data_IF_022914284725
#
_entry.id   IF_022914284725
#
_cell.length_a   1.000
_cell.length_b   1.000
_cell.length_c   1.000
_cell.angle_alpha   90.00
_cell.angle_beta   90.00
_cell.angle_gamma   90.00
#
_symmetry.space_group_name_H-M   'P 1'
#
loop_
_entity.id
_entity.type
_entity.pdbx_description
1 polymer ?
#
# COMPACT_ATOMS: atom_id res chain seq x y z
N UNK A 1 -33.23 29.96 46.70
CA UNK A 1 -32.78 30.80 47.39
C UNK A 1 -33.20 30.85 48.99
N UNK A 2 -32.32 30.14 50.15
CA UNK A 2 -33.33 30.79 51.23
C UNK A 2 -33.90 32.02 51.47
N UNK A 3 -35.26 31.56 52.12
CA UNK A 3 -36.78 32.95 52.25
C UNK A 3 -37.00 32.81 53.59
N UNK A 4 -36.78 31.99 54.21
CA UNK A 4 -37.03 32.04 55.79
C UNK A 4 -36.31 31.05 56.50
N UNK A 5 -36.06 31.48 57.66
CA UNK A 5 -35.19 30.63 58.55
C UNK A 5 -36.27 30.55 59.92
N UNK A 6 -36.30 29.42 60.51
CA UNK A 6 -37.29 29.59 61.70
C UNK A 6 -36.66 28.45 62.54
N UNK A 7 -35.95 29.30 63.89
CA UNK A 7 -35.68 28.59 65.04
C UNK A 7 -36.85 28.22 66.11
N UNK A 8 -36.38 27.24 66.61
CA UNK A 8 -37.48 26.80 67.98
C UNK A 8 -36.24 25.78 69.24
N UNK A 9 -36.09 26.42 70.13
CA UNK A 9 -35.30 25.56 71.21
C UNK A 9 -34.01 25.36 70.82
N UNK A 10 -33.14 26.48 69.82
CA UNK A 10 -31.92 26.30 68.98
C UNK A 10 -30.97 27.16 70.08
N UNK A 11 -30.12 26.76 70.36
CA UNK A 11 -29.34 27.27 71.49
C UNK A 11 -29.88 28.40 72.70
N UNK A 12 -29.57 30.44 71.99
CA UNK A 12 -30.50 30.94 72.62
C UNK A 12 -31.62 31.61 72.03
N UNK A 13 -32.13 30.87 71.07
CA UNK A 13 -33.58 31.22 70.40
C UNK A 13 -34.37 30.16 70.78
N UNK A 14 -35.55 30.92 71.93
CA UNK A 14 -36.48 29.77 72.12
C UNK A 14 -37.97 30.14 70.76
N UNK A 15 -37.53 30.82 70.12
CA UNK A 15 -38.77 31.00 68.71
C UNK A 15 -38.12 32.41 68.14
N UNK A 16 -37.43 32.14 66.92
CA UNK A 16 -37.21 32.86 66.08
C UNK A 16 -37.56 32.44 64.51
N UNK A 17 -38.09 33.72 63.93
CA UNK A 17 -38.52 33.61 62.51
C UNK A 17 -37.90 34.77 61.91
N UNK A 18 -36.97 34.47 60.66
CA UNK A 18 -35.91 35.40 60.04
C UNK A 18 -37.12 35.53 58.44
N UNK A 19 -37.57 36.42 57.99
CA UNK A 19 -37.86 36.51 56.83
C UNK A 19 -36.18 37.29 56.08
N UNK A 20 -35.93 37.00 55.24
CA UNK A 20 -34.60 36.92 54.01
C UNK A 20 -35.19 37.61 53.11
N UNK A 21 -34.87 38.68 52.86
CA UNK A 21 -34.68 39.19 51.74
C UNK A 21 -33.85 38.84 50.35
N UNK A 22 -34.45 39.44 49.13
CA UNK A 22 -33.42 39.12 47.60
C UNK A 22 -31.85 40.24 48.44
N UNK A 23 -30.60 39.65 48.24
CA UNK A 23 -29.79 39.99 48.28
C UNK A 23 -28.46 39.70 49.40
N UNK A 24 -27.91 41.44 50.10
CA UNK A 24 -27.21 41.21 51.44
C UNK A 24 -28.24 41.28 52.56
N UNK A 25 -28.63 40.32 53.47
CA UNK A 25 -29.00 40.26 54.65
C UNK A 25 -28.19 40.85 55.96
N UNK A 26 -28.45 41.79 56.41
CA UNK A 26 -27.28 41.82 57.58
C UNK A 26 -27.87 41.98 59.25
N UNK A 27 -27.23 41.11 59.84
CA UNK A 27 -28.00 40.70 61.30
C UNK A 27 -27.05 41.40 62.21
N UNK A 28 -26.96 42.64 62.82
CA UNK A 28 -26.82 43.40 63.21
C UNK A 28 -26.95 42.66 65.44
N UNK A 29 -26.33 43.48 66.16
CA UNK A 29 -26.91 43.92 67.43
C UNK A 29 -25.38 43.48 68.60
N UNK A 30 -25.62 43.68 69.57
CA UNK A 30 -24.28 42.99 70.60
C UNK A 30 -24.19 41.79 70.78
N UNK A 31 -23.02 41.59 71.14
CA UNK A 31 -22.36 40.39 70.96
C UNK A 31 -23.24 39.57 72.29
N UNK A 32 -22.40 38.22 71.74
CA UNK A 32 -23.64 37.22 72.95
C UNK A 32 -25.00 37.12 72.60
N UNK A 33 -25.90 37.71 71.84
CA UNK A 33 -27.21 37.90 71.49
C UNK A 33 -28.34 36.67 70.45
N UNK A 34 -26.80 36.00 69.97
CA UNK A 34 -27.51 34.66 69.06
C UNK A 34 -27.47 34.59 68.07
N UNK A 35 -26.66 35.92 67.12
CA UNK A 35 -26.29 36.29 65.74
C UNK A 35 -25.73 35.08 65.36
N UNK A 36 -24.24 34.62 65.85
CA UNK A 36 -23.66 33.26 65.43
C UNK A 36 -24.48 32.04 65.58
N UNK A 37 -25.54 32.08 66.39
CA UNK A 37 -26.50 30.91 66.66
C UNK A 37 -27.28 30.42 65.28
N UNK A 38 -27.74 31.64 64.11
CA UNK A 38 -28.16 31.41 63.29
C UNK A 38 -27.58 30.94 61.98
N UNK A 39 -25.98 31.59 62.29
CA UNK A 39 -24.81 30.97 61.44
C UNK A 39 -25.15 28.86 61.38
N UNK A 40 -24.63 29.18 63.02
CA UNK A 40 -24.53 27.71 63.39
C UNK A 40 -25.90 26.57 62.82
N UNK A 41 -27.07 27.27 63.18
CA UNK A 41 -27.88 26.81 62.48
C UNK A 41 -28.56 26.28 61.26
N UNK A 42 -27.76 27.09 60.27
CA UNK A 42 -28.08 26.46 58.77
C UNK A 42 -26.43 25.58 58.75
N UNK A 43 -25.71 25.27 59.69
CA UNK A 43 -24.60 24.52 59.43
C UNK A 43 -25.23 23.05 60.06
N UNK A 44 -25.88 23.13 61.06
CA UNK A 44 -26.24 22.32 61.21
C UNK A 44 -27.18 21.77 60.28
N UNK A 45 -27.92 22.14 59.89
CA UNK A 45 -29.19 21.92 58.68
C UNK A 45 -28.24 21.31 57.92
N UNK A 46 -27.26 22.16 57.08
CA UNK A 46 -26.37 21.09 56.16
C UNK A 46 -25.55 20.18 56.29
N UNK A 47 -24.98 20.06 57.59
CA UNK A 47 -23.78 19.21 57.66
C UNK A 47 -24.25 17.94 58.60
N UNK A 48 -25.37 18.28 59.18
CA UNK A 48 -26.01 17.28 60.84
C UNK A 48 -25.08 16.77 61.47
N UNK A 49 -24.04 18.14 62.39
CA UNK A 49 -22.64 17.53 62.91
C UNK A 49 -23.38 16.72 63.98
N UNK A 50 -22.21 16.03 64.61
CA UNK A 50 -21.94 14.86 65.96
C UNK A 50 -22.39 16.26 67.30
N UNK A 51 -22.95 15.47 68.33
CA UNK A 51 -23.80 16.74 69.49
C UNK A 51 -22.52 17.60 70.47
N UNK A 52 -23.03 19.07 69.57
CA UNK A 52 -22.25 20.16 70.74
C UNK A 52 -23.42 20.94 71.26
N UNK A 53 -23.93 20.53 72.03
CA UNK A 53 -24.67 21.78 72.85
C UNK A 53 -25.72 22.60 72.12
N UNK A 54 -25.92 21.79 71.35
CA UNK A 54 -27.37 23.14 70.41
C UNK A 54 -28.88 23.21 71.06
N UNK A 55 -29.10 22.24 71.82
CA UNK A 55 -30.52 22.09 72.33
C UNK A 55 -30.38 23.51 73.43
N UNK A 56 -31.33 24.04 73.06
CA UNK A 56 -31.91 25.11 74.09
C UNK A 56 -31.30 24.45 76.22
N UNK A 57 -31.47 25.37 76.93
CA UNK A 57 -31.46 24.80 78.49
C UNK A 57 -32.88 24.56 78.66
N UNK A 58 -33.17 23.49 79.03
CA UNK A 58 -34.66 23.38 79.62
C UNK A 58 -35.66 22.31 78.40
N UNK A 59 -35.29 22.64 77.20
CA UNK A 59 -35.91 22.40 76.09
C UNK A 59 -35.60 20.71 75.91
N UNK A 60 -36.21 19.52 74.83
CA UNK A 60 -36.02 18.45 74.87
C UNK A 60 -35.51 18.17 73.67
N UNK A 61 -36.01 19.15 72.83
CA UNK A 61 -35.95 19.09 71.01
C UNK A 61 -35.37 20.54 70.91
N UNK A 62 -34.31 20.57 69.31
CA UNK A 62 -34.27 21.72 68.65
C UNK A 62 -34.97 21.48 67.93
N UNK A 63 -35.64 22.17 66.70
CA UNK A 63 -35.75 22.31 65.22
C UNK A 63 -35.21 23.77 64.81
N UNK A 64 -34.58 23.37 63.05
CA UNK A 64 -33.84 24.30 62.48
C UNK A 64 -35.18 24.05 61.38
N UNK A 65 -35.62 24.86 60.83
CA UNK A 65 -36.28 25.04 59.45
C UNK A 65 -36.04 26.08 58.46
N UNK A 66 -36.12 25.66 57.18
CA UNK A 66 -35.57 27.28 56.02
C UNK A 66 -36.55 26.35 55.03
N UNK A 67 -37.14 27.81 54.90
CA UNK A 67 -37.81 27.73 53.15
C UNK A 67 -37.01 28.10 52.64
N UNK A 68 -37.45 27.59 51.07
CA UNK A 68 -36.50 27.63 49.58
C UNK A 68 -37.32 28.34 48.65
N UNK A 69 -37.22 29.22 47.99
CA UNK A 69 -37.85 30.46 47.10
C UNK A 69 -38.58 29.84 46.21
N UNK A 70 -38.23 27.83 45.80
CA UNK A 70 -38.73 27.19 45.11
C UNK A 70 -40.05 26.21 46.22
N UNK A 71 -40.33 26.78 47.26
CA UNK A 71 -41.34 26.36 47.92
C UNK A 71 -41.53 25.25 49.07
N UNK A 72 -39.99 24.37 48.83
CA UNK A 72 -39.39 23.65 49.70
C UNK A 72 -38.80 24.12 50.74
N UNK A 73 -39.81 23.15 51.76
CA UNK A 73 -39.13 23.31 53.05
C UNK A 73 -37.88 22.11 53.79
N UNK A 74 -37.62 22.55 54.33
CA UNK A 74 -36.47 21.66 55.03
C UNK A 74 -36.23 21.35 56.40
N UNK A 75 -36.81 21.09 57.48
CA UNK A 75 -36.73 20.90 58.61
C UNK A 75 -35.55 19.70 59.07
N UNK A 76 -34.54 20.21 59.72
CA UNK A 76 -33.49 19.73 60.94
C UNK A 76 -34.11 19.80 62.47
N UNK A 77 -34.41 18.27 63.10
CA UNK A 77 -35.14 17.76 64.12
C UNK A 77 -34.02 17.52 65.35
N UNK A 78 -33.49 17.91 66.41
CA UNK A 78 -32.88 16.71 67.02
C UNK A 78 -32.95 17.25 68.68
N UNK A 79 -32.65 15.66 69.14
CA UNK A 79 -32.75 14.90 70.53
C UNK A 79 -31.90 14.74 70.61
N UNK A 80 -31.94 14.69 72.67
CA UNK A 80 -29.77 14.60 72.78
C UNK A 80 -29.46 13.09 72.34
N UNK A 81 -30.48 11.91 71.91
CA UNK A 81 -29.97 10.87 71.26
C UNK A 81 -29.97 10.81 69.61
N UNK A 82 -31.05 11.49 69.10
CA UNK A 82 -31.21 11.18 67.56
C UNK A 82 -31.24 12.45 67.16
N UNK A 83 -31.15 12.23 65.93
CA UNK A 83 -31.10 13.64 64.51
C UNK A 83 -32.44 12.77 63.89
N UNK A 84 -33.23 14.00 62.71
CA UNK A 84 -34.27 13.75 61.74
C UNK A 84 -34.17 14.86 60.97
N UNK A 85 -34.78 14.30 59.46
CA UNK A 85 -35.12 15.29 58.68
C UNK A 85 -36.17 15.28 58.13
N UNK A 86 -37.25 16.74 57.89
CA UNK A 86 -38.23 16.78 57.53
C UNK A 86 -38.30 17.75 56.62
N UNK A 87 -38.51 17.06 54.94
CA UNK A 87 -38.64 17.98 53.61
C UNK A 87 -40.37 17.91 53.37
N UNK A 88 -40.00 18.90 53.08
CA UNK A 88 -41.56 19.12 52.45
C UNK A 88 -41.46 19.70 50.84
N UNK A 89 -41.89 18.74 50.15
CA UNK A 89 -42.04 18.95 48.24
C UNK A 89 -43.07 20.34 48.24
N UNK A 90 -42.94 21.34 46.86
CA UNK A 90 -43.42 22.29 46.86
C UNK A 90 -45.34 22.30 47.37
N UNK A 91 -45.80 22.62 47.77
CA UNK A 91 -47.59 22.60 47.75
C UNK A 91 -47.78 21.22 49.18
N UNK A 92 -47.00 20.21 49.41
CA UNK A 92 -47.03 19.31 50.35
C UNK A 92 -47.06 19.77 51.31
N UNK A 93 -48.46 19.23 52.37
CA UNK A 93 -48.86 19.49 53.83
C UNK A 93 -48.18 18.61 55.02
N UNK A 94 -47.84 17.67 54.26
CA UNK A 94 -47.46 16.09 54.98
C UNK A 94 -45.53 16.07 54.21
N UNK A 95 -44.83 16.02 55.33
CA UNK A 95 -43.21 16.30 55.29
C UNK A 95 -42.96 14.52 55.40
N UNK A 96 -42.08 14.33 54.25
CA UNK A 96 -41.57 13.27 54.21
C UNK A 96 -40.10 13.10 54.99
N UNK A 97 -40.21 12.09 56.17
CA UNK A 97 -39.34 11.84 57.05
C UNK A 97 -37.85 11.44 57.16
N UNK A 98 -36.68 11.37 57.23
CA UNK A 98 -35.52 10.77 57.21
C UNK A 98 -35.52 11.00 58.70
N UNK A 99 -35.30 9.33 58.87
CA UNK A 99 -34.56 9.08 60.30
C UNK A 99 -33.93 7.90 60.10
N UNK A 100 -33.16 7.55 61.29
CA UNK A 100 -31.74 6.80 61.34
C UNK A 100 -30.77 7.32 60.62
N UNK A 101 -30.25 8.24 60.80
CA UNK A 101 -29.59 8.83 59.88
C UNK A 101 -27.76 8.32 60.72
N UNK A 102 -27.16 8.25 59.96
CA UNK A 102 -25.23 7.87 60.45
C UNK A 102 -24.78 9.52 61.15
N UNK A 103 -23.92 8.89 61.92
CA UNK A 103 -22.98 10.30 62.60
C UNK A 103 -22.49 11.22 61.49
N UNK A 104 -22.86 12.32 61.26
CA UNK A 104 -22.68 12.96 60.35
C UNK A 104 -23.32 13.27 58.68
N UNK A 105 -24.37 12.19 58.59
CA UNK A 105 -25.06 12.02 57.29
C UNK A 105 -25.94 12.51 57.21
N UNK A 106 -26.32 13.34 55.98
CA UNK A 106 -26.95 13.58 55.68
C UNK A 106 -27.81 13.06 54.22
N UNK A 107 -29.35 12.79 54.13
CA UNK A 107 -29.51 12.46 52.89
C UNK A 107 -29.73 12.82 51.55
N UNK A 108 -29.05 12.04 50.39
CA UNK A 108 -29.44 12.65 49.49
C UNK A 108 -30.50 13.71 48.89
N UNK A 109 -31.89 13.56 49.21
CA UNK A 109 -32.34 14.36 48.79
C UNK A 109 -32.33 15.97 49.51
N UNK A 110 -31.62 16.00 50.68
CA UNK A 110 -31.61 16.82 51.25
C UNK A 110 -30.64 17.35 51.31
N UNK A 111 -29.66 16.86 50.47
CA UNK A 111 -28.13 17.67 49.59
C UNK A 111 -28.69 18.55 48.70
N UNK A 112 -29.66 17.27 47.76
CA UNK A 112 -30.09 18.11 46.14
C UNK A 112 -30.72 19.16 46.67
N UNK A 113 -31.88 19.22 47.72
CA UNK A 113 -32.53 20.59 47.72
C UNK A 113 -31.86 21.71 48.48
N UNK A 114 -30.65 21.09 49.07
CA UNK A 114 -30.01 22.81 50.03
C UNK A 114 -29.13 23.62 49.11
N UNK A 115 -28.00 22.46 48.48
CA UNK A 115 -27.19 23.02 47.95
C UNK A 115 -26.02 23.28 48.66
N UNK A 116 -25.82 22.97 49.53
CA UNK A 116 -24.96 23.57 50.73
C UNK A 116 -23.38 22.35 51.19
N UNK A 117 -23.22 21.46 50.18
CA UNK A 117 -22.40 20.66 50.22
C UNK A 117 -21.19 21.30 50.74
N UNK A 118 -19.92 20.77 50.70
CA UNK A 118 -18.66 20.77 51.09
C UNK A 118 -17.61 20.52 50.01
N UNK A 119 -16.72 21.34 49.36
CA UNK A 119 -16.23 20.93 47.84
C UNK A 119 -15.22 19.99 48.25
N UNK A 120 -14.77 18.98 47.81
CA UNK A 120 -13.93 17.76 47.76
C UNK A 120 -12.85 18.72 47.01
N UNK A 121 -11.52 18.35 47.63
CA UNK A 121 -10.00 18.43 46.93
C UNK A 121 -9.74 17.39 46.94
N UNK A 122 -8.57 17.11 45.76
CA UNK A 122 -7.90 16.49 45.56
C UNK A 122 -6.82 15.11 46.62
N UNK A 123 -6.52 16.25 47.70
CA UNK A 123 -5.76 16.06 49.44
C UNK A 123 -7.07 15.53 49.88
N UNK A 124 -8.20 15.18 49.82
CA UNK A 124 -9.19 14.73 50.98
C UNK A 124 -9.84 16.03 51.55
N UNK A 125 -9.38 17.32 51.46
CA UNK A 125 -9.24 18.30 52.15
C UNK A 125 -10.75 18.69 51.92
N UNK A 126 -12.04 18.92 52.73
CA UNK A 126 -12.85 19.71 52.32
C UNK A 126 -13.38 21.23 52.79
N UNK A 127 -13.49 21.99 52.04
CA UNK A 127 -13.63 23.45 52.13
C UNK A 127 -15.48 23.80 51.79
N UNK A 128 -15.52 24.32 52.48
CA UNK A 128 -17.18 24.76 52.77
C UNK A 128 -16.99 26.23 52.63
N UNK A 129 -17.91 26.55 51.17
CA UNK A 129 -17.76 27.55 50.05
C UNK A 129 -18.97 28.40 50.53
N UNK A 130 -19.68 28.11 51.18
CA UNK A 130 -21.06 28.43 51.03
C UNK A 130 -21.33 29.24 53.06
N UNK A 131 -20.55 28.86 53.90
CA UNK A 131 -20.04 29.12 55.16
C UNK A 131 -19.05 30.02 55.48
N UNK A 132 -18.92 30.79 55.69
CA UNK A 132 -17.19 31.73 56.28
C UNK A 132 -17.02 31.49 57.71
N UNK A 133 -16.32 30.68 57.72
CA UNK A 133 -15.80 30.96 59.56
C UNK A 133 -15.22 32.59 60.24
N UNK A 134 -15.97 32.96 60.92
CA UNK A 134 -15.79 33.91 61.92
C UNK A 134 -14.17 34.60 62.05
N UNK A 135 -13.72 33.34 62.14
CA UNK A 135 -12.20 33.83 62.77
C UNK A 135 -10.76 32.99 61.66
N UNK A 136 -11.26 33.26 60.56
CA UNK A 136 -10.56 32.69 59.44
C UNK A 136 -10.51 33.85 58.23
N UNK A 137 -9.42 34.09 57.48
CA UNK A 137 -10.31 34.76 56.39
C UNK A 137 -10.73 34.31 55.66
N UNK A 138 -11.28 34.93 54.99
CA UNK A 138 -12.54 34.99 53.95
C UNK A 138 -12.40 33.92 52.70
N UNK A 139 -13.07 33.16 52.77
CA UNK A 139 -12.61 31.58 52.01
C UNK A 139 -11.30 31.38 51.97
N UNK A 140 -11.06 31.39 50.64
CA UNK A 140 -9.56 30.31 49.91
C UNK A 140 -7.96 31.13 50.37
N UNK A 141 -8.60 32.51 50.60
CA UNK A 141 -7.57 33.59 51.10
C UNK A 141 -6.02 33.54 52.16
N UNK A 142 -6.10 32.02 52.75
CA UNK A 142 -5.04 32.00 53.59
C UNK A 142 -3.59 31.99 52.79
N UNK A 143 -2.62 33.37 53.10
CA UNK A 143 -1.90 33.21 52.07
C UNK A 143 -0.78 32.09 52.39
N UNK A 144 -0.24 31.18 52.89
CA UNK A 144 0.27 29.37 52.96
C UNK A 144 -0.09 28.72 52.52
N UNK A 145 -1.37 28.16 52.41
CA UNK A 145 -1.69 27.33 52.02
C UNK A 145 -2.84 27.45 50.39
N UNK A 146 -2.91 28.53 50.42
CA UNK A 146 -4.36 29.32 49.41
C UNK A 146 -3.71 29.02 47.94
N UNK A 147 -2.24 29.49 47.69
CA UNK A 147 -2.41 29.09 46.26
C UNK A 147 -2.15 27.51 46.07
N UNK A 148 -1.72 26.60 46.58
CA UNK A 148 -1.94 25.10 46.18
C UNK A 148 -3.48 25.35 46.16
N UNK A 149 -4.16 25.28 47.40
CA UNK A 149 -5.40 24.96 47.56
C UNK A 149 -6.38 25.69 46.03
N UNK A 150 -5.99 26.87 45.78
CA UNK A 150 -6.45 27.43 44.81
C UNK A 150 -6.27 26.68 43.70
N UNK A 151 -5.12 26.10 43.00
CA UNK A 151 -4.54 25.95 42.00
C UNK A 151 -5.33 24.04 42.11
N UNK A 152 -5.33 24.00 43.13
CA UNK A 152 -6.18 22.56 43.03
C UNK A 152 -7.99 22.40 42.78
N UNK A 153 -8.30 23.50 43.96
CA UNK A 153 -9.62 24.11 43.56
C UNK A 153 -10.02 24.45 41.91
N UNK A 154 -9.41 25.14 41.30
CA UNK A 154 -9.39 25.48 39.84
C UNK A 154 -8.81 24.08 38.91
N UNK A 155 -8.36 23.45 39.25
CA UNK A 155 -7.73 21.96 38.49
C UNK A 155 -9.04 21.06 39.25
N UNK A 156 -9.29 21.28 40.12
CA UNK A 156 -11.17 20.34 39.65
C UNK A 156 -12.34 21.22 39.30
N UNK A 157 -12.00 22.32 38.73
CA UNK A 157 -13.35 23.01 37.84
C UNK A 157 -12.36 22.25 36.44
N UNK A 158 -13.92 21.58 35.69
CA UNK A 158 -14.09 21.23 34.42
C UNK A 158 -13.18 21.96 33.62
N UNK A 159 -12.74 23.19 33.25
CA UNK A 159 -12.26 24.29 32.40
C UNK A 159 -10.67 23.97 32.58
N UNK A 160 -10.45 24.06 33.57
CA UNK A 160 -8.55 23.51 34.27
C UNK A 160 -8.07 22.02 33.87
N UNK A 161 -8.87 21.04 33.82
CA UNK A 161 -8.65 19.86 33.65
C UNK A 161 -8.38 19.81 32.08
N UNK A 162 -9.41 20.65 30.88
CA UNK A 162 -9.46 20.90 30.01
C UNK A 162 -8.33 21.63 29.32
N UNK A 163 -7.83 22.81 29.93
CA UNK A 163 -6.21 23.18 29.93
C UNK A 163 -4.77 22.55 30.22
N UNK A 164 -5.18 21.92 30.99
CA UNK A 164 -4.08 20.59 31.59
C UNK A 164 -3.77 19.55 30.33
N UNK A 165 -4.87 19.13 29.54
CA UNK A 165 -5.28 18.35 28.70
C UNK A 165 -4.75 18.59 27.45
N UNK A 166 -4.73 20.10 27.18
CA UNK A 166 -4.31 21.17 25.91
C UNK A 166 -2.94 20.96 25.67
N UNK A 167 -2.00 21.32 26.80
CA UNK A 167 -1.30 21.32 27.69
C UNK A 167 -0.35 20.30 27.29
N UNK A 168 -0.22 19.17 27.27
CA UNK A 168 0.24 18.00 27.44
C UNK A 168 -0.19 17.69 26.06
N UNK A 169 -1.12 17.87 25.07
CA UNK A 169 -0.88 17.57 23.96
C UNK A 169 -0.42 18.09 22.96
N UNK A 170 -0.20 19.27 23.35
CA UNK A 170 0.88 20.35 22.69
C UNK A 170 2.67 19.88 22.77
N UNK A 171 2.70 19.24 24.44
CA UNK A 171 3.80 18.77 24.57
C UNK A 171 4.17 17.49 23.60
N UNK A 172 3.93 16.54 23.48
CA UNK A 172 3.66 15.24 23.02
C UNK A 172 3.75 15.48 20.96
N UNK A 173 3.05 16.48 20.70
CA UNK A 173 3.11 16.74 19.15
C UNK A 173 4.37 17.87 18.84
N UNK A 174 4.98 18.57 19.78
CA UNK A 174 5.98 19.53 19.57
C UNK A 174 7.58 18.36 19.59
N UNK A 175 6.93 17.11 20.52
CA UNK A 175 8.34 16.28 20.85
C UNK A 175 8.30 15.10 19.66
N UNK A 176 6.98 15.04 19.16
CA UNK A 176 6.70 14.10 17.93
C UNK A 176 7.74 14.50 16.58
N UNK A 177 6.96 16.02 16.91
CA UNK A 177 7.57 17.07 15.36
C UNK A 177 9.43 16.94 14.92
N UNK A 178 9.97 17.52 16.62
CA UNK A 178 11.76 17.18 16.77
C UNK A 178 12.24 15.61 16.63
N UNK A 179 11.33 14.90 16.69
CA UNK A 179 12.10 13.52 16.52
C UNK A 179 11.87 13.21 15.17
N UNK A 180 10.89 13.46 14.41
CA UNK A 180 10.70 13.19 12.77
C UNK A 180 11.41 14.10 12.15
N UNK A 181 11.61 15.61 12.75
CA UNK A 181 12.85 16.21 12.18
C UNK A 181 14.45 15.50 12.51
N UNK A 182 14.62 15.27 13.06
CA UNK A 182 16.09 14.99 13.24
C UNK A 182 16.05 13.09 12.46
N UNK A 183 15.11 11.97 12.37
CA UNK A 183 15.30 11.02 11.55
C UNK A 183 15.36 11.58 10.28
N UNK A 184 14.62 12.09 9.58
CA UNK A 184 14.66 13.13 8.26
C UNK A 184 15.85 13.66 7.86
N UNK A 185 16.40 14.25 9.00
CA UNK A 185 17.69 14.83 8.86
C UNK A 185 18.82 13.78 8.71
N UNK A 186 19.07 12.99 9.56
CA UNK A 186 19.85 11.73 9.29
C UNK A 186 19.73 10.91 8.42
N UNK A 187 18.85 10.53 7.55
CA UNK A 187 18.13 10.41 6.46
C UNK A 187 18.64 10.59 4.84
N UNK A 188 18.66 12.57 4.75
CA UNK A 188 18.98 13.11 3.92
C UNK A 188 20.74 12.98 4.28
N UNK A 189 21.23 13.39 5.24
CA UNK A 189 22.93 12.82 5.22
C UNK A 189 23.08 11.87 4.29
N UNK A 190 22.84 10.30 5.33
CA UNK A 190 22.79 9.17 4.58
C UNK A 190 22.77 9.05 2.52
N UNK A 191 21.64 9.79 2.50
CA UNK A 191 21.55 9.77 1.07
C UNK A 191 22.61 10.66 0.21
N UNK A 192 22.54 11.86 1.13
CA UNK A 192 23.92 12.86 0.45
C UNK A 192 25.09 11.72 0.46
N UNK A 193 25.65 11.29 1.40
CA UNK A 193 26.73 10.72 1.55
C UNK A 193 26.43 9.26 0.10
N UNK A 194 25.22 9.07 -0.01
CA UNK A 194 25.35 7.96 -1.26
C UNK A 194 25.65 7.97 -2.32
N UNK A 195 25.55 9.94 -2.81
CA UNK A 195 25.22 10.66 -3.73
C UNK A 195 26.63 10.91 -3.79
N UNK A 196 27.38 11.13 -3.03
CA UNK A 196 28.98 11.51 -2.80
C UNK A 196 29.47 10.51 -3.40
N UNK A 197 29.43 9.53 -2.74
CA UNK A 197 30.03 7.71 -3.16
C UNK A 197 30.04 7.57 -5.15
N UNK A 198 28.93 7.81 -5.58
CA UNK A 198 28.52 7.49 -6.84
C UNK A 198 29.00 8.90 -7.78
N UNK A 199 29.28 9.72 -7.74
CA UNK A 199 29.55 10.93 -8.25
C UNK A 199 30.77 10.83 -9.17
N UNK A 200 31.59 9.71 -9.17
CA UNK A 200 32.71 9.04 -9.86
C UNK A 200 31.67 8.11 -10.69
N UNK A 201 30.65 7.59 -11.36
CA UNK A 201 30.30 6.62 -12.23
C UNK A 201 30.17 7.54 -13.54
N UNK A 202 29.63 8.54 -13.76
CA UNK A 202 29.21 9.35 -14.92
C UNK A 202 30.65 9.15 -15.76
N UNK A 203 31.95 9.48 -15.06
CA UNK A 203 33.65 9.39 -15.37
C UNK A 203 33.63 8.06 -16.37
N UNK A 204 33.49 7.42 -14.71
CA UNK A 204 33.69 6.01 -15.53
C UNK A 204 32.70 5.20 -16.46
N UNK A 205 31.49 5.51 -17.20
CA UNK A 205 31.12 6.14 -17.84
C UNK A 205 31.38 6.10 -19.44
N UNK A 206 31.91 7.46 -19.10
CA UNK A 206 32.53 8.20 -20.59
C UNK A 206 33.31 7.40 -21.09
N UNK A 207 34.53 7.46 -19.78
CA UNK A 207 35.72 6.57 -20.12
C UNK A 207 35.23 5.47 -20.81
N UNK A 208 34.64 4.58 -20.39
CA UNK A 208 33.94 2.87 -20.53
C UNK A 208 33.94 3.09 -22.07
N UNK A 209 33.00 3.94 -22.26
CA UNK A 209 32.22 4.42 -24.09
C UNK A 209 33.60 4.90 -24.74
N UNK A 210 34.57 5.73 -24.56
CA UNK A 210 35.47 6.21 -25.43
C UNK A 210 36.37 4.74 -25.35
N UNK A 211 36.70 3.89 -24.22
CA UNK A 211 37.43 2.84 -24.72
C UNK A 211 36.73 1.78 -25.48
N UNK A 212 35.47 1.70 -25.67
CA UNK A 212 34.99 0.66 -26.36
C UNK A 212 35.02 1.50 -28.05
N UNK A 213 34.89 2.63 -28.02
CA UNK A 213 34.92 3.12 -29.25
C UNK A 213 36.57 2.83 -30.00
N UNK A 214 37.62 3.21 -28.78
CA UNK A 214 38.94 3.27 -29.38
C UNK A 214 39.70 1.37 -29.79
N UNK A 215 38.58 0.65 -28.90
CA UNK A 215 38.55 -1.00 -29.40
C UNK A 215 38.04 -1.30 -30.49
N UNK A 216 37.62 -0.33 -30.97
CA UNK A 216 36.47 -0.94 -31.58
C UNK A 216 36.82 -0.16 -33.55
N UNK A 217 38.05 0.86 -33.22
CA UNK A 217 38.33 1.42 -34.13
C UNK A 217 39.93 0.57 -34.39
N UNK A 218 40.06 0.10 -33.27
CA UNK A 218 41.66 -0.38 -33.04
C UNK A 218 41.22 -2.29 -33.83
N UNK A 219 40.27 -2.51 -33.81
CA UNK A 219 39.73 -3.70 -35.09
C UNK A 219 39.41 -3.43 -36.05
N UNK A 220 39.25 -2.31 -35.86
CA UNK A 220 38.98 -1.87 -37.60
C UNK A 220 40.36 -1.53 -38.16
N UNK A 221 41.39 -1.37 -37.69
CA UNK A 221 42.55 -0.83 -37.95
C UNK A 221 43.16 -2.33 -38.23
N UNK A 222 43.14 -3.22 -37.64
CA UNK A 222 43.77 -4.66 -37.68
C UNK A 222 43.45 -5.21 -39.12
N UNK A 223 42.36 -5.18 -39.46
CA UNK A 223 41.47 -5.97 -39.92
C UNK A 223 42.00 -4.82 -41.67
N UNK A 224 41.97 -3.97 -41.21
CA UNK A 224 42.88 -2.89 -42.90
C UNK A 224 44.01 -3.52 -43.05
N UNK A 225 44.98 -3.30 -41.84
CA UNK A 225 46.35 -3.90 -41.93
C UNK A 225 46.29 -5.38 -42.54
N UNK A 226 45.56 -6.53 -42.53
CA UNK A 226 45.77 -7.62 -42.93
C UNK A 226 44.82 -7.64 -44.45
N UNK A 227 44.52 -6.89 -44.78
CA UNK A 227 43.79 -6.26 -46.46
C UNK A 227 45.09 -6.39 -47.22
N UNK A 228 45.72 -5.05 -46.78
CA UNK A 228 46.89 -4.48 -47.35
C UNK A 228 48.05 -5.49 -47.27
N UNK A 229 48.56 -6.11 -46.26
CA UNK A 229 49.27 -6.86 -45.90
C UNK A 229 49.14 -8.24 -47.63
N UNK A 230 47.92 -8.36 -47.18
CA UNK A 230 47.61 -9.42 -48.67
C UNK A 230 47.48 -8.62 -49.68
N UNK A 231 47.25 -7.52 -50.13
CA UNK A 231 47.53 -7.29 -51.40
C UNK A 231 48.91 -6.66 -51.83
N UNK A 232 49.68 -6.46 -50.50
CA UNK A 232 51.49 -6.35 -50.99
C UNK A 232 51.85 -7.60 -51.02
N UNK A 233 51.12 -8.68 -50.67
CA UNK A 233 51.70 -9.93 -50.94
C UNK A 233 51.68 -10.45 -52.25
N UNK A 234 50.18 -10.05 -52.40
CA UNK A 234 49.52 -10.87 -54.53
C UNK A 234 50.00 -9.36 -55.37
N UNK A 235 50.76 -8.34 -54.65
CA UNK A 235 51.74 -7.32 -56.15
C UNK A 235 53.25 -7.62 -55.59
N UNK A 236 53.33 -8.54 -55.17
CA UNK A 236 54.80 -8.85 -55.19
C UNK A 236 55.06 -10.09 -55.88
N UNK A 237 53.79 -11.13 -55.99
CA UNK A 237 53.54 -12.48 -56.85
C UNK A 237 53.93 -12.04 -58.07
N UNK A 238 52.78 -10.91 -58.11
CA UNK A 238 52.81 -10.66 -60.08
C UNK A 238 53.62 -10.44 -60.49
N UNK A 239 54.21 -9.22 -59.55
CA UNK A 239 55.41 -8.54 -60.24
C UNK A 239 56.79 -9.88 -60.29
N UNK A 240 56.59 -10.94 -59.58
CA UNK A 240 57.75 -12.22 -59.81
C UNK A 240 56.86 -12.60 -61.11
N UNK A 241 55.98 -13.00 -61.50
CA UNK A 241 55.56 -13.62 -62.50
C UNK A 241 55.58 -12.69 -63.74
N UNK A 242 55.37 -11.46 -63.55
CA UNK A 242 55.93 -10.67 -64.65
C UNK A 242 57.26 -10.25 -65.25
N UNK A 243 58.15 -10.40 -64.43
CA UNK A 243 59.10 -10.64 -64.79
C UNK A 243 59.89 -12.18 -65.31
N UNK A 244 59.37 -13.35 -64.88
CA UNK A 244 59.12 -14.48 -65.09
C UNK A 244 58.86 -15.00 -66.64
N UNK A 245 57.69 -13.94 -67.13
CA UNK A 245 56.89 -13.91 -68.29
C UNK A 245 57.80 -13.41 -69.14
N UNK A 246 58.63 -12.14 -68.60
CA UNK A 246 59.23 -11.16 -69.13
C UNK A 246 60.75 -12.09 -69.80
N UNK A 247 60.96 -12.38 -68.59
CA UNK A 247 62.50 -13.31 -69.71
C UNK A 247 61.72 -14.61 -69.93
N UNK A 248 60.78 -15.10 -70.55
CA UNK A 248 60.38 -16.14 -71.54
C UNK A 248 59.73 -15.60 -72.43
N UNK A 249 59.49 -14.17 -72.43
CA UNK A 249 59.07 -13.60 -73.50
C UNK A 249 60.78 -13.61 -74.50
N UNK A 250 61.52 -13.05 -73.52
CA UNK A 250 62.67 -12.87 -74.10
C UNK A 250 63.69 -14.35 -74.85
N UNK A 251 63.69 -14.98 -74.53
CA UNK A 251 64.23 -16.08 -74.91
C UNK A 251 63.13 -16.78 -76.35
N UNK A 252 61.91 -16.56 -76.21
CA UNK A 252 61.08 -17.29 -77.10
C UNK A 252 61.61 -15.95 -78.32
N UNK A 253 61.44 -14.73 -78.33
CA UNK A 253 61.65 -13.93 -78.69
C UNK A 253 63.53 -14.10 -79.68
N UNK A 254 64.35 -14.46 -79.20
CA UNK A 254 65.38 -15.06 -79.89
C UNK A 254 65.25 -16.02 -80.76
N UNK A 255 64.39 -17.41 -80.35
CA UNK A 255 64.17 -18.71 -81.64
C UNK A 255 63.65 -18.07 -82.39
N UNK A 256 64.43 -18.76 -83.75
CA UNK A 256 63.90 -18.70 -85.05
C UNK A 256 62.81 -19.56 -85.00
N UNK A 257 61.74 -18.53 -85.83
CA UNK A 257 60.62 -19.55 -86.27
C UNK A 257 60.89 -20.76 -86.76
N UNK A 258 60.05 -22.13 -86.27
CA UNK A 258 60.88 -23.66 -86.41
C UNK A 258 60.96 -23.54 -88.28
N UNK A 259 61.16 -24.26 -88.88
CA UNK A 259 61.48 -24.98 -90.34
C UNK A 259 60.34 -25.00 -90.48
N UNK A 260 59.39 -24.82 -91.35
CA UNK A 260 58.42 -25.35 -91.84
C UNK A 260 58.44 -26.89 -92.20
N UNK A 261 57.59 -27.41 -92.06
CA UNK A 261 57.72 -29.25 -92.14
C UNK A 261 57.33 -29.13 -93.58
N UNK A 262 58.53 -30.29 -94.06
CA UNK A 262 58.14 -30.43 -95.40
C UNK A 262 56.96 -31.16 -95.22
N UNK A 263 56.16 -30.65 -96.74
CA UNK A 263 54.74 -31.57 -97.16
C UNK A 263 54.40 -33.40 -97.16
N UNK A 264 54.01 -33.35 -95.66
CA UNK A 264 53.56 -34.89 -95.18
C UNK A 264 52.06 -35.12 -95.66
N UNK A 265 51.72 -34.64 -96.38
CA UNK A 265 50.62 -35.04 -97.24
C UNK A 265 50.15 -36.43 -98.62
N UNK A 266 51.44 -36.26 -99.21
CA UNK A 266 52.17 -37.12 -100.05
C UNK A 266 51.98 -38.52 -99.14
N UNK A 267 52.88 -38.50 -98.04
CA UNK A 267 53.19 -39.76 -97.15
C UNK A 267 52.04 -39.96 -96.45
N UNK A 268 51.44 -39.20 -96.16
CA UNK A 268 49.90 -39.93 -95.74
C UNK A 268 49.03 -40.29 -96.55
N UNK A 269 48.78 -39.78 -97.67
CA UNK A 269 47.59 -40.49 -98.73
C UNK A 269 48.33 -41.76 -99.14
N UNK A 270 50.24 -42.25 -99.05
CA UNK A 270 50.48 -43.39 -99.38
C UNK A 270 50.20 -44.53 -98.50
N UNK A 271 50.49 -44.20 -97.25
CA UNK A 271 50.00 -44.75 -96.47
C UNK A 271 48.67 -45.21 -96.03
N UNK A 272 47.74 -44.29 -96.28
CA UNK A 272 46.66 -44.66 -96.41
C UNK A 272 45.62 -45.59 -97.86
N UNK A 273 46.60 -45.20 -98.92
CA UNK A 273 46.31 -46.02 -100.12
C UNK A 273 46.95 -47.77 -100.02
N UNK A 274 48.08 -48.02 -99.19
CA UNK A 274 48.89 -49.10 -99.01
C UNK A 274 47.79 -50.18 -97.76
N UNK A 275 47.55 -49.38 -96.42
CA UNK A 275 46.19 -49.85 -95.70
C UNK A 275 44.54 -50.35 -96.23
N UNK A 276 44.31 -49.73 -97.44
CA UNK A 276 43.32 -49.71 -98.23
C UNK A 276 43.23 -51.13 -98.93
N UNK A 277 44.44 -51.50 -99.53
CA UNK A 277 45.13 -52.07 -100.41
C UNK A 277 45.18 -53.88 -99.39
N UNK A 278 45.98 -53.46 -98.61
CA UNK A 278 45.90 -54.77 -97.16
C UNK A 278 44.41 -54.95 -96.68
N UNK A 279 43.54 -53.93 -96.70
CA UNK A 279 42.34 -54.25 -96.47
C UNK A 279 41.65 -54.98 -97.52
N UNK A 280 41.43 -54.65 -98.53
CA UNK A 280 41.20 -55.77 -99.72
C UNK A 280 41.54 -56.78 -100.11
N UNK A 281 42.84 -56.74 -99.94
CA UNK A 281 43.66 -58.21 -99.84
C UNK A 281 43.13 -59.15 -98.69
N UNK A 282 42.96 -58.52 -98.02
CA UNK A 282 42.59 -59.70 -96.84
C UNK A 282 40.86 -60.32 -96.76
N UNK A 283 40.44 -59.12 -97.73
CA UNK A 283 38.45 -59.35 -97.42
C UNK A 283 38.35 -60.27 -98.58
N UNK A 284 39.06 -60.25 -99.64
CA UNK A 284 39.36 -61.07 -100.71
C UNK A 284 39.47 -62.82 -100.65
N UNK A 285 40.92 -62.55 -99.72
CA UNK A 285 40.91 -63.96 -99.45
C UNK A 285 40.39 -64.37 -98.24
N UNK A 286 39.65 -63.79 -97.40
CA UNK A 286 37.93 -64.30 -96.51
C UNK A 286 37.17 -64.50 -97.13
N UNK A 287 36.86 -63.89 -98.78
CA UNK A 287 35.41 -63.95 -99.28
C UNK A 287 35.99 -65.47 -100.32
N UNK A 288 36.82 -65.87 -101.13
CA UNK A 288 37.77 -66.95 -101.43
C UNK A 288 37.23 -67.96 -100.05
N UNK A 289 37.53 -68.11 -99.16
CA UNK A 289 38.08 -69.14 -97.93
C UNK A 289 36.51 -69.31 -97.30
N UNK A 290 35.59 -68.24 -97.53
CA UNK A 290 34.25 -68.37 -97.16
C UNK A 290 33.46 -69.62 -98.67
N UNK A 291 33.86 -68.63 -99.78
CA UNK A 291 32.91 -69.73 -101.14
C UNK A 291 33.60 -71.25 -101.40
N UNK A 292 34.63 -71.88 -100.69
CA UNK A 292 35.35 -72.69 -100.99
C UNK A 292 34.64 -73.38 -100.17
N UNK A 293 34.07 -73.65 -99.32
CA UNK A 293 33.43 -74.40 -97.83
C UNK A 293 31.60 -74.10 -97.84
N UNK A 294 30.88 -74.02 -99.04
CA UNK A 294 29.61 -74.12 -98.83
C UNK A 294 28.61 -75.25 -99.29
N UNK A 295 28.09 -75.75 -98.54
CA UNK A 295 27.11 -76.77 -98.95
C UNK A 295 25.78 -76.82 -98.86
N UNK A 296 24.74 -76.37 -100.02
CA UNK A 296 23.34 -76.17 -99.62
C UNK A 296 22.32 -76.36 -98.62
N UNK A 297 21.35 -74.99 -98.13
CA UNK A 297 20.97 -75.10 -96.83
C UNK A 297 20.04 -75.77 -96.92
N UNK A 298 19.33 -76.49 -95.62
CA UNK A 298 18.07 -76.84 -95.63
C UNK A 298 16.74 -76.35 -95.45
N UNK A 299 15.95 -76.92 -96.15
CA UNK A 299 14.39 -76.06 -95.83
C UNK A 299 13.75 -76.21 -94.41
N UNK A 300 13.41 -74.94 -94.01
CA UNK A 300 12.81 -73.85 -92.45
C UNK A 300 11.46 -74.47 -92.11
N UNK A 301 11.90 -74.80 -91.18
CA UNK A 301 10.49 -74.94 -90.29
C UNK A 301 9.50 -74.42 -89.78
N UNK A 302 8.27 -74.32 -89.17
CA UNK A 302 7.07 -73.40 -89.13
C UNK A 302 7.08 -72.69 -87.79
N UNK A 303 7.27 -71.27 -88.07
CA UNK A 303 7.30 -70.34 -86.65
C UNK A 303 6.49 -69.90 -85.94
N UNK A 304 5.11 -70.17 -85.67
CA UNK A 304 3.77 -70.46 -84.48
C UNK A 304 4.11 -70.02 -83.59
N UNK A 305 5.50 -70.64 -82.47
CA UNK A 305 5.64 -70.30 -81.33
C UNK A 305 6.64 -69.39 -81.47
N UNK A 306 7.36 -68.57 -82.23
CA UNK A 306 8.05 -67.56 -81.89
C UNK A 306 6.96 -66.39 -81.96
N UNK A 307 5.88 -66.34 -82.88
CA UNK A 307 4.93 -65.11 -82.57
C UNK A 307 4.22 -65.05 -81.36
N UNK A 308 3.81 -65.89 -80.68
CA UNK A 308 3.34 -66.00 -79.40
C UNK A 308 4.16 -65.74 -78.40
N UNK A 309 5.23 -66.05 -78.12
CA UNK A 309 6.34 -65.54 -77.29
C UNK A 309 6.42 -63.70 -77.52
N UNK A 310 6.40 -63.40 -78.81
CA UNK A 310 6.67 -61.97 -78.93
C UNK A 310 5.17 -61.40 -78.20
N UNK A 311 4.15 -62.17 -78.57
CA UNK A 311 2.59 -61.44 -77.85
C UNK A 311 2.56 -60.84 -76.39
N UNK A 312 3.65 -62.55 -75.81
CA UNK A 312 3.69 -62.48 -74.19
C UNK A 312 4.96 -60.85 -73.81
N UNK A 313 5.89 -61.15 -74.76
CA UNK A 313 6.93 -60.40 -73.85
C UNK A 313 6.17 -58.69 -74.30
N UNK A 314 5.65 -58.27 -75.34
CA UNK A 314 4.85 -56.71 -75.49
C UNK A 314 3.73 -56.75 -74.25
N UNK A 315 3.11 -57.98 -73.60
CA UNK A 315 2.25 -57.89 -72.70
C UNK A 315 2.56 -57.54 -71.76
N UNK A 316 3.98 -57.65 -71.18
CA UNK A 316 4.61 -58.07 -69.68
C UNK A 316 5.47 -56.23 -69.58
N UNK A 317 5.81 -55.99 -70.90
CA UNK A 317 6.46 -54.60 -70.99
C UNK A 317 4.90 -53.40 -70.62
N UNK A 318 3.76 -53.47 -71.06
CA UNK A 318 2.79 -52.63 -70.63
C UNK A 318 2.84 -52.59 -69.66
N UNK A 319 2.56 -53.83 -68.75
CA UNK A 319 2.44 -54.12 -67.60
C UNK A 319 3.32 -53.24 -66.32
N UNK A 320 4.68 -53.59 -66.86
CA UNK A 320 5.52 -52.89 -66.08
C UNK A 320 5.62 -51.24 -66.27
N UNK A 321 5.22 -50.90 -67.39
CA UNK A 321 5.27 -49.23 -67.69
C UNK A 321 4.29 -48.81 -66.90
N UNK A 322 2.87 -49.47 -66.58
CA UNK A 322 2.18 -48.81 -65.42
C UNK A 322 1.88 -49.12 -64.12
N UNK A 323 2.88 -50.00 -63.82
CA UNK A 323 3.08 -50.23 -62.12
C UNK A 323 4.72 -48.76 -61.81
N UNK A 324 5.26 -48.19 -62.80
CA UNK A 324 6.34 -48.01 -62.52
C UNK A 324 5.51 -46.33 -62.80
N UNK A 325 4.46 -46.16 -63.39
CA UNK A 325 3.52 -45.21 -63.71
C UNK A 325 3.04 -44.48 -61.77
N UNK A 326 2.39 -45.13 -61.49
CA UNK A 326 2.25 -45.60 -59.95
C UNK A 326 3.36 -45.38 -59.03
N UNK A 327 4.31 -45.61 -59.46
CA UNK A 327 5.34 -45.74 -58.11
C UNK A 327 6.29 -43.95 -58.11
N UNK A 328 5.42 -43.74 -59.33
CA UNK A 328 6.59 -42.30 -59.38
C UNK A 328 5.17 -41.17 -59.10
N UNK A 329 4.03 -41.90 -58.88
CA UNK A 329 2.93 -40.45 -58.22
C UNK A 329 2.98 -40.66 -57.02
N UNK A 330 3.51 -41.36 -56.08
CA UNK A 330 3.16 -41.90 -54.63
C UNK A 330 4.77 -41.74 -54.21
N UNK A 331 5.65 -41.08 -55.00
CA UNK A 331 6.85 -40.53 -54.69
C UNK A 331 6.65 -39.02 -53.92
N UNK A 332 6.04 -38.20 -54.95
CA UNK A 332 5.38 -37.08 -55.14
C UNK A 332 4.47 -36.60 -53.52
N UNK A 333 3.56 -37.34 -52.71
CA UNK A 333 3.31 -36.70 -51.86
C UNK A 333 4.64 -36.37 -50.86
N UNK A 334 4.09 -35.11 -50.33
CA UNK A 334 5.21 -34.49 -49.22
C UNK A 334 4.36 -34.60 -47.88
N UNK A 335 5.49 -35.12 -46.92
CA UNK A 335 5.13 -35.52 -45.94
C UNK A 335 4.69 -34.51 -45.17
N UNK A 336 3.74 -35.10 -43.94
CA UNK A 336 2.63 -33.82 -42.73
C UNK A 336 3.75 -33.01 -42.25
N UNK A 337 3.68 -31.81 -41.96
CA UNK A 337 4.26 -30.93 -41.45
C UNK A 337 4.10 -31.51 -40.14
N UNK A 338 6.09 -30.70 -39.95
CA UNK A 338 5.79 -30.56 -38.20
C UNK A 338 5.34 -29.90 -37.03
N UNK A 339 5.02 -30.11 -35.88
CA UNK A 339 4.14 -29.43 -35.32
C UNK A 339 5.35 -28.59 -34.42
N UNK A 340 5.02 -27.33 -34.74
CA UNK A 340 5.71 -26.17 -34.01
C UNK A 340 5.94 -26.26 -32.32
N UNK A 341 7.40 -26.00 -32.39
CA UNK A 341 7.53 -25.92 -30.47
C UNK A 341 6.28 -25.31 -30.04
N UNK A 342 5.43 -25.36 -28.89
CA UNK A 342 4.63 -24.88 -27.91
C UNK A 342 5.26 -24.57 -26.65
N UNK A 343 6.49 -24.51 -26.68
CA UNK A 343 7.24 -23.92 -25.55
C UNK A 343 7.39 -22.53 -25.24
N UNK A 344 7.08 -21.36 -26.27
CA UNK A 344 6.87 -20.19 -26.04
C UNK A 344 5.27 -19.75 -25.39
N UNK A 345 4.58 -20.89 -26.01
CA UNK A 345 3.19 -20.18 -25.94
C UNK A 345 2.68 -21.05 -24.92
N UNK A 346 3.20 -21.83 -23.68
CA UNK A 346 3.55 -22.34 -22.74
C UNK A 346 3.94 -21.62 -21.51
N UNK A 347 5.08 -20.79 -21.85
CA UNK A 347 5.42 -19.85 -20.55
C UNK A 347 4.76 -19.03 -21.18
N UNK A 348 4.08 -17.93 -21.78
CA UNK A 348 3.16 -16.85 -21.89
C UNK A 348 1.61 -17.62 -21.33
N UNK A 349 1.45 -18.64 -21.68
CA UNK A 349 0.35 -18.62 -20.61
C UNK A 349 0.43 -18.59 -19.02
N UNK A 350 1.54 -19.25 -18.64
CA UNK A 350 2.05 -19.05 -17.34
C UNK A 350 1.99 -17.86 -16.53
N UNK A 351 2.61 -17.04 -17.45
CA UNK A 351 2.89 -15.36 -17.26
C UNK A 351 1.58 -15.16 -17.23
N UNK A 352 0.64 -15.41 -18.00
CA UNK A 352 -0.93 -14.46 -18.14
C UNK A 352 -2.16 -15.53 -16.73
N UNK A 353 -1.36 -16.33 -16.23
CA UNK A 353 -2.06 -17.05 -14.87
C UNK A 353 -1.83 -16.26 -14.24
N UNK A 354 -0.41 -15.46 -13.99
CA UNK A 354 -0.22 -15.32 -12.71
C UNK A 354 -0.33 -13.33 -12.21
N UNK A 355 -0.67 -12.75 -14.10
CA UNK A 355 -1.09 -12.00 -13.93
C UNK A 355 -2.50 -11.65 -13.29
N UNK A 356 -3.52 -12.76 -14.06
CA UNK A 356 -4.68 -13.10 -13.69
C UNK A 356 -4.93 -13.09 -12.43
N UNK A 357 -4.18 -13.74 -11.39
CA UNK A 357 -3.96 -14.04 -10.01
C UNK A 357 -3.77 -12.87 -8.74
N UNK A 358 -2.27 -11.72 -9.70
CA UNK A 358 -2.52 -10.71 -8.80
C UNK A 358 -3.34 -9.95 -9.10
N UNK A 359 -4.59 -9.97 -10.47
CA UNK A 359 -5.25 -8.69 -10.44
C UNK A 359 -6.33 -9.45 -9.49
N UNK A 360 -6.86 -10.25 -10.08
CA UNK A 360 -7.64 -11.01 -8.40
C UNK A 360 -7.34 -10.79 -7.36
N UNK A 361 -5.90 -10.63 -6.61
CA UNK A 361 -5.56 -10.14 -5.41
C UNK A 361 -5.95 -9.02 -4.70
N UNK A 362 -5.60 -8.38 -5.99
CA UNK A 362 -5.80 -6.69 -5.87
C UNK A 362 -7.06 -6.51 -5.67
N UNK A 363 -8.33 -6.69 -6.47
CA UNK A 363 -9.72 -6.49 -6.77
C UNK A 363 -9.96 -6.87 -5.13
N UNK A 364 -9.45 -7.57 -4.55
CA UNK A 364 -10.13 -8.26 -3.43
C UNK A 364 -9.55 -7.36 -2.12
N UNK A 365 -8.59 -6.64 -2.05
CA UNK A 365 -7.89 -5.92 -1.46
C UNK A 365 -8.40 -4.62 -1.85
N UNK A 366 -8.98 -3.97 -2.71
CA UNK A 366 -9.66 -3.18 -3.49
C UNK A 366 -11.56 -2.80 -2.28
N UNK A 367 -11.79 -4.36 -2.51
CA UNK A 367 -13.38 -4.28 -2.50
C UNK A 367 -13.06 -4.32 -0.80
N UNK A 368 -12.41 -5.28 0.35
CA UNK A 368 -11.78 -4.87 1.18
C UNK A 368 -11.92 -3.50 2.18
N UNK A 369 -10.75 -2.57 1.27
CA UNK A 369 -10.72 -1.08 1.56
C UNK A 369 -11.97 -0.51 1.29
N UNK A 370 -12.88 -0.71 0.06
CA UNK A 370 -13.93 -0.04 0.28
C UNK A 370 -15.30 -0.28 1.14
N UNK A 371 -15.38 -1.69 1.60
CA UNK A 371 -15.86 -1.88 2.47
C UNK A 371 -15.79 -1.60 4.02
N UNK A 372 -14.78 -1.43 4.48
CA UNK A 372 -14.37 -0.74 5.74
C UNK A 372 -14.42 0.72 5.60
N UNK A 373 -14.32 1.66 4.59
CA UNK A 373 -14.72 2.91 4.29
C UNK A 373 -16.19 3.07 4.34
N UNK A 374 -17.28 2.31 3.71
CA UNK A 374 -18.64 2.11 3.81
C UNK A 374 -19.11 2.12 5.13
N UNK A 375 -18.54 0.99 5.94
CA UNK A 375 -18.91 0.67 7.17
C UNK A 375 -18.49 2.07 8.36
N UNK A 376 -17.36 2.05 7.95
CA UNK A 376 -16.71 3.85 8.52
C UNK A 376 -17.56 4.62 8.53
N UNK A 377 -17.93 5.10 7.18
CA UNK A 377 -18.83 6.51 6.68
C UNK A 377 -20.19 6.08 7.12
N UNK A 378 -20.93 4.83 7.67
CA UNK A 378 -21.84 4.46 8.07
C UNK A 378 -21.73 4.85 10.05
N UNK A 379 -20.73 4.30 10.44
CA UNK A 379 -20.38 4.70 11.74
C UNK A 379 -20.52 6.04 11.77
N UNK A 380 -19.94 6.88 11.46
CA UNK A 380 -19.60 8.42 11.36
C UNK A 380 -20.87 9.16 11.30
N UNK A 381 -21.88 8.22 10.09
CA UNK A 381 -23.56 9.20 9.62
C UNK A 381 -24.14 8.90 10.86
N UNK A 382 -24.35 7.47 11.46
CA UNK A 382 -24.80 6.98 12.69
C UNK A 382 -24.51 7.91 14.26
N UNK A 383 -23.38 8.50 14.26
CA UNK A 383 -22.83 9.05 15.38
C UNK A 383 -23.06 10.58 14.82
N UNK A 384 -23.00 11.18 13.71
CA UNK A 384 -23.43 12.52 13.74
C UNK A 384 -24.98 12.16 13.65
N UNK A 385 -26.01 11.65 13.84
CA UNK A 385 -27.18 11.63 14.05
C UNK A 385 -27.39 11.48 15.42
N UNK A 386 -26.57 10.92 16.26
CA UNK A 386 -26.81 11.14 17.67
C UNK A 386 -26.41 12.56 18.15
N UNK A 387 -25.62 13.22 17.44
CA UNK A 387 -24.86 14.37 18.29
C UNK A 387 -26.09 15.23 17.81
N UNK A 388 -26.50 15.30 16.21
CA UNK A 388 -27.93 16.38 15.82
C UNK A 388 -27.32 17.32 15.23
N UNK A 389 -27.00 18.68 15.79
CA UNK A 389 -26.36 19.69 15.35
C UNK A 389 -25.44 20.16 15.96
N UNK A 390 -24.33 20.91 15.61
CA UNK A 390 -22.90 21.47 15.73
C UNK A 390 -23.11 22.37 17.13
N UNK A 391 -22.47 22.04 18.37
CA UNK A 391 -22.80 22.89 19.40
C UNK A 391 -22.37 24.13 19.29
N UNK A 392 -21.51 24.91 18.23
CA UNK A 392 -20.81 25.75 18.55
C UNK A 392 -21.24 26.92 17.69
N UNK A 393 -22.35 26.46 16.24
CA UNK A 393 -22.53 27.06 15.30
C UNK A 393 -23.92 27.03 15.17
N UNK A 394 -24.97 26.00 15.58
CA UNK A 394 -25.80 25.45 14.98
C UNK A 394 -26.55 24.92 13.54
N UNK A 395 -25.83 24.63 12.75
CA UNK A 395 -25.92 23.83 11.76
C UNK A 395 -25.66 22.38 11.87
N UNK A 396 -26.85 21.94 11.10
CA UNK A 396 -27.22 20.80 10.88
C UNK A 396 -25.81 19.94 10.51
N UNK A 397 -25.60 18.69 11.17
CA UNK A 397 -24.26 18.23 10.97
C UNK A 397 -24.37 16.83 9.99
N UNK A 398 -24.34 17.25 8.03
CA UNK A 398 -24.49 16.51 7.33
C UNK A 398 -23.35 15.51 7.21
N UNK A 399 -22.99 14.48 6.67
CA UNK A 399 -21.88 13.83 6.36
C UNK A 399 -21.22 14.46 5.45
N UNK A 400 -21.77 14.70 4.22
CA UNK A 400 -21.21 15.53 3.48
C UNK A 400 -20.60 16.89 3.57
N UNK A 401 -21.02 17.77 4.57
CA UNK A 401 -20.40 19.10 5.59
C UNK A 401 -19.11 18.40 6.12
N UNK A 402 -19.00 17.38 6.85
CA UNK A 402 -18.04 16.60 7.86
C UNK A 402 -16.83 16.67 7.31
N UNK A 403 -16.89 15.56 6.21
CA UNK A 403 -15.78 15.30 5.64
C UNK A 403 -15.25 16.10 4.41
N UNK A 404 -15.87 17.33 4.59
CA UNK A 404 -15.22 18.15 3.49
C UNK A 404 -14.60 17.63 1.90
N UNK A 405 -16.14 17.48 1.14
CA UNK A 405 -15.94 17.99 -0.02
C UNK A 405 -14.82 16.68 -0.98
N UNK A 406 -14.45 15.53 -0.30
CA UNK A 406 -13.42 15.20 -1.02
C UNK A 406 -13.56 13.18 -1.00
N UNK A 407 -14.88 13.81 -1.60
CA UNK A 407 -15.92 12.08 -2.04
C UNK A 407 -16.70 12.18 -3.01
N UNK A 408 -16.22 12.70 -3.95
CA UNK A 408 -16.63 12.80 -5.54
C UNK A 408 -15.98 12.94 -7.00
N UNK A 409 -14.99 12.12 -6.95
CA UNK A 409 -14.22 12.23 -7.96
C UNK A 409 -15.21 11.06 -9.28
N UNK A 410 -15.78 11.24 -9.56
CA UNK A 410 -16.74 10.54 -10.10
C UNK A 410 -15.62 9.83 -11.52
N UNK A 411 -15.42 8.06 -11.71
CA UNK A 411 -14.75 7.96 -12.45
C UNK A 411 -15.60 8.39 -13.61
N UNK A 412 -15.91 8.87 -14.29
CA UNK A 412 -16.14 9.18 -15.93
C UNK A 412 -14.84 8.24 -17.11
N UNK A 413 -15.70 7.49 -17.39
CA UNK A 413 -14.81 6.25 -17.83
C UNK A 413 -14.69 7.54 -19.23
N UNK A 414 -12.49 7.14 -19.76
CA UNK A 414 -12.64 7.13 -21.72
C UNK A 414 -11.48 6.48 -21.69
N UNK A 415 -12.01 5.41 -22.79
CA UNK A 415 -10.69 5.27 -23.08
C UNK A 415 -9.70 3.57 -23.04
#
# INVERSE_FOLDING_TARGET
>A
MIQRIILQDFQAHNHTVLELDPGVNVLTGPNNTGKSAIVEALRCLATNPPPKHVIRHGAKLARVEVELENGVRVAWNRKKTTAWYELFKPGDEEPEYFRKLGRGMVPDEIRDALRLDEVELENNTQVDVHIGDQKRPIFLLDSAVADARLAEFFAASSEGAHLLAMQSALKSRTREARMRHRVLGEGMERCEQGLERLQTLPRITLHGLHARAAAKAAGEGEAALTRLQQTRDRQNDLQIRQRRAGKRAQALEALASPPTPADVHLLKERLNSMRRLEQRRATAHRVQHALTALTPPPEPESTINHKQLIHSLNHLERKQYFESQKATILTTLQGVPQPLDVQPLAELLKEMQGLEQRMESARRIVAAREDRLRNHGEALQQRLREVGHCPLCGNALNQDAFLGGAAREKGDGNG
#
